data_IF_133875771660
#
_entry.id   IF_133875771660
#
_cell.length_a   1.000
_cell.length_b   1.000
_cell.length_c   1.000
_cell.angle_alpha   90.00
_cell.angle_beta   90.00
_cell.angle_gamma   90.00
#
_symmetry.space_group_name_H-M   'P 1'
#
loop_
_entity.id
_entity.type
_entity.pdbx_description
1 polymer ?
#
# COMPACT_ATOMS: atom_id res chain seq x y z
N UNK A 1 2.79 -10.80 7.19
CA UNK A 1 3.95 -9.61 7.98
C UNK A 1 4.98 -10.49 8.66
N UNK A 2 5.00 -11.50 8.82
CA UNK A 2 6.11 -12.44 9.11
C UNK A 2 7.61 -12.30 8.59
N UNK A 3 7.80 -12.02 7.18
CA UNK A 3 8.76 -12.10 6.58
C UNK A 3 8.99 -10.86 6.21
N UNK A 4 8.59 -10.02 6.48
CA UNK A 4 8.67 -8.30 6.34
C UNK A 4 8.90 -7.90 7.80
N UNK A 5 9.21 -8.42 8.86
CA UNK A 5 9.13 -7.77 10.15
C UNK A 5 10.26 -6.93 10.20
N UNK A 6 11.39 -7.92 9.98
CA UNK A 6 12.85 -6.93 9.76
C UNK A 6 13.16 -6.02 9.10
N UNK A 7 12.74 -5.93 7.88
CA UNK A 7 12.41 -4.93 7.62
C UNK A 7 11.86 -3.89 7.60
N UNK A 8 10.32 -4.05 8.38
CA UNK A 8 9.75 -2.68 9.30
C UNK A 8 10.32 -2.28 9.94
N UNK A 9 11.39 -3.11 11.00
CA UNK A 9 11.79 -2.69 11.84
C UNK A 9 12.85 -1.91 11.55
N UNK A 10 14.05 -1.94 10.24
CA UNK A 10 15.06 -1.44 10.22
C UNK A 10 14.39 0.10 9.41
N UNK A 11 13.01 0.08 8.96
CA UNK A 11 12.35 1.29 8.14
C UNK A 11 12.19 2.48 8.93
N UNK A 12 11.81 1.89 10.30
CA UNK A 12 11.12 2.59 11.28
C UNK A 12 12.48 2.90 12.37
N UNK A 13 12.62 4.22 12.36
CA UNK A 13 13.86 4.74 12.98
C UNK A 13 13.61 4.52 14.63
N UNK A 14 15.01 3.47 15.10
CA UNK A 14 14.71 3.55 16.74
C UNK A 14 14.33 4.50 17.81
N UNK A 15 14.09 5.38 17.44
CA UNK A 15 13.12 6.39 18.42
C UNK A 15 11.74 6.64 18.48
N UNK A 16 11.12 6.02 17.49
CA UNK A 16 10.13 6.09 16.75
C UNK A 16 8.87 5.76 17.69
N UNK A 17 8.58 6.86 18.58
CA UNK A 17 7.52 7.21 19.98
C UNK A 17 6.08 7.17 19.89
N UNK A 18 5.89 7.06 18.60
CA UNK A 18 4.42 7.43 18.11
C UNK A 18 3.83 6.54 16.23
N UNK A 19 4.07 5.65 16.13
CA UNK A 19 3.85 4.75 14.96
C UNK A 19 2.12 4.91 15.11
N UNK A 20 1.43 5.68 14.02
CA UNK A 20 -0.16 5.73 13.98
C UNK A 20 -0.13 4.62 12.63
N UNK A 21 -0.81 3.80 13.35
CA UNK A 21 -2.34 2.55 11.91
C UNK A 21 -2.98 2.79 11.52
N UNK A 22 -3.53 3.02 10.26
CA UNK A 22 -5.04 3.69 9.39
C UNK A 22 -5.35 2.08 9.00
N UNK A 23 -6.60 1.48 10.03
CA UNK A 23 -6.85 0.01 9.79
C UNK A 23 -7.97 0.35 8.88
N UNK A 24 -8.45 0.95 7.91
CA UNK A 24 -9.57 1.62 7.04
C UNK A 24 -10.01 0.50 6.04
N UNK A 25 -9.02 0.45 6.00
CA UNK A 25 -9.40 -1.13 4.50
C UNK A 25 -9.98 -2.28 5.06
N UNK A 26 -10.14 -2.63 6.33
CA UNK A 26 -10.59 -3.32 7.15
C UNK A 26 -12.50 -3.28 7.21
N UNK A 27 -13.40 -4.23 6.53
CA UNK A 27 -14.53 -3.94 6.48
C UNK A 27 -15.28 -5.10 7.98
N UNK A 28 -14.85 -6.20 7.67
CA UNK A 28 -15.55 -7.44 8.09
C UNK A 28 -14.81 -7.67 9.66
N UNK A 29 -14.73 -7.14 9.67
CA UNK A 29 -13.64 -7.14 11.62
C UNK A 29 -13.83 -5.48 12.44
N UNK A 30 -13.31 -5.02 13.58
CA UNK A 30 -13.13 -3.92 13.93
C UNK A 30 -11.80 -3.67 13.90
N UNK A 31 -11.84 -2.46 13.60
CA UNK A 31 -10.22 -1.85 13.76
C UNK A 31 -9.26 -1.66 15.36
N UNK A 32 -9.97 -1.62 16.13
CA UNK A 32 -9.31 -2.66 17.40
C UNK A 32 -8.60 -3.88 17.15
N UNK A 33 -10.03 -4.67 17.00
CA UNK A 33 -8.84 -6.33 16.73
C UNK A 33 -8.10 -6.34 15.61
N UNK A 34 -7.92 -5.05 14.32
CA UNK A 34 -6.95 -5.36 13.40
C UNK A 34 -5.58 -4.60 14.05
N UNK A 35 -5.90 -3.55 14.65
CA UNK A 35 -4.47 -3.07 15.48
C UNK A 35 -4.02 -3.95 16.73
N UNK A 36 -4.53 -4.82 16.76
CA UNK A 36 -4.46 -5.80 18.19
C UNK A 36 -3.62 -6.78 17.07
N UNK A 37 -4.01 -7.49 15.92
CA UNK A 37 -3.53 -8.18 14.78
C UNK A 37 -2.49 -7.79 14.61
N UNK A 38 -2.01 -6.52 14.27
CA UNK A 38 -0.83 -6.11 13.61
C UNK A 38 -0.02 -5.55 14.95
N UNK A 39 -0.12 -5.28 15.48
CA UNK A 39 0.43 -5.14 17.60
C UNK A 39 1.34 -6.70 17.67
N UNK A 40 0.62 -7.66 17.50
CA UNK A 40 0.72 -8.92 17.57
C UNK A 40 1.85 -9.82 16.86
N UNK A 41 1.65 -9.14 15.83
CA UNK A 41 2.92 -9.35 14.51
C UNK A 41 3.85 -8.87 14.77
N UNK A 42 3.76 -7.50 15.22
CA UNK A 42 4.83 -6.80 15.45
C UNK A 42 5.67 -6.69 16.67
N UNK A 43 5.43 -7.46 17.65
CA UNK A 43 6.25 -7.35 19.13
C UNK A 43 7.21 -7.79 19.36
N UNK A 44 7.73 -9.14 18.19
CA UNK A 44 9.18 -9.57 18.35
C UNK A 44 9.98 -8.52 17.81
N UNK A 45 10.00 -7.82 17.32
CA UNK A 45 11.01 -6.78 16.75
C UNK A 45 10.48 -5.23 17.42
N UNK A 46 9.62 -5.42 18.77
CA UNK A 46 9.47 -4.25 19.68
C UNK A 46 8.98 -2.77 19.05
N UNK A 47 7.71 -3.18 18.02
CA UNK A 47 7.03 -2.68 17.47
C UNK A 47 6.12 -2.19 17.59
N UNK A 48 5.38 -1.32 18.13
CA UNK A 48 3.61 -1.19 18.77
C UNK A 48 3.24 0.07 17.86
N UNK A 49 2.03 -0.21 17.11
CA UNK A 49 1.33 0.60 16.58
C UNK A 49 0.19 1.50 17.16
N UNK A 50 -0.24 2.67 17.35
CA UNK A 50 -1.69 3.27 17.78
C UNK A 50 -2.51 3.45 16.52
N UNK A 51 -3.69 2.42 16.79
CA UNK A 51 -5.28 2.89 16.08
C UNK A 51 -5.31 4.26 16.39
N UNK A 52 -5.44 5.27 14.82
CA UNK A 52 -5.67 6.17 14.26
C UNK A 52 -7.17 6.73 14.97
N UNK A 53 -7.92 5.44 14.84
CA UNK A 53 -9.53 5.83 15.40
C UNK A 53 -9.41 5.68 16.95
N UNK A 54 -8.82 5.81 17.54
CA UNK A 54 -8.81 5.85 18.80
C UNK A 54 -8.12 7.19 19.52
N UNK A 55 -7.76 7.79 18.36
CA UNK A 55 -7.34 9.48 18.27
C UNK A 55 -8.64 10.90 18.41
N UNK A 56 -8.32 11.50 19.78
CA UNK A 56 -8.94 12.75 20.36
C UNK A 56 -9.11 13.15 18.74
N UNK A 57 -7.95 13.66 17.34
CA UNK A 57 -8.00 14.25 16.64
C UNK A 57 -7.05 13.54 15.12
N UNK A 58 -7.32 12.56 14.41
CA UNK A 58 -6.70 12.43 13.41
C UNK A 58 -5.64 12.71 12.76
N UNK A 59 -6.06 14.20 12.60
CA UNK A 59 -4.73 15.02 11.86
C UNK A 59 -3.91 15.29 12.79
N UNK A 60 -4.29 15.85 14.16
CA UNK A 60 -3.25 15.75 15.08
C UNK A 60 -2.54 14.41 15.15
N UNK A 61 -2.75 13.68 15.36
CA UNK A 61 -2.52 12.34 15.39
C UNK A 61 -1.28 11.99 14.37
N UNK A 62 -1.44 12.24 13.14
CA UNK A 62 -0.97 12.32 11.69
C UNK A 62 0.91 13.39 12.40
N UNK A 63 0.12 14.30 12.25
CA UNK A 63 1.26 15.38 12.40
C UNK A 63 2.62 15.09 13.05
N UNK A 64 1.60 14.10 14.75
CA UNK A 64 2.40 14.03 15.45
C UNK A 64 3.45 12.27 15.32
N UNK A 65 3.05 11.80 14.16
CA UNK A 65 3.38 10.51 14.30
C UNK A 65 5.00 10.32 13.70
N UNK A 66 5.55 9.22 14.16
CA UNK A 66 6.90 9.26 13.82
C UNK A 66 7.31 8.32 12.77
N UNK A 67 6.11 7.14 12.47
CA UNK A 67 5.59 6.38 11.33
C UNK A 67 3.97 6.27 11.17
N UNK A 68 3.75 5.83 9.97
CA UNK A 68 2.59 5.87 8.93
C UNK A 68 2.45 4.48 8.62
N UNK A 69 1.68 3.39 9.17
CA UNK A 69 1.34 2.23 9.00
C UNK A 69 -0.14 2.26 8.28
N UNK A 70 -0.11 1.77 7.24
CA UNK A 70 -1.58 1.20 6.38
C UNK A 70 -2.00 0.56 6.01
N UNK A 71 -3.02 -0.30 6.67
CA UNK A 71 -3.67 -1.63 6.45
C UNK A 71 -3.67 -2.23 4.82
N UNK A 72 -4.37 -3.69 5.27
CA UNK A 72 -4.57 -3.83 4.03
C UNK A 72 -6.36 -4.26 4.01
N UNK A 73 -6.71 -4.63 3.24
CA UNK A 73 -8.26 -4.89 2.64
C UNK A 73 -9.29 -4.52 1.72
N UNK A 74 -9.92 -4.04 2.20
CA UNK A 74 -10.62 -3.35 0.73
C UNK A 74 -10.13 -1.91 0.47
N UNK A 75 -9.26 -1.47 -0.72
CA UNK A 75 -8.85 -0.58 -1.20
C UNK A 75 -9.82 0.99 -1.42
N UNK A 76 -11.14 0.47 -1.80
CA UNK A 76 -11.96 1.26 -1.72
C UNK A 76 -12.88 2.22 -0.39
N UNK A 77 -12.89 1.05 0.24
CA UNK A 77 -13.36 1.52 1.76
C UNK A 77 -12.18 2.26 2.35
N UNK A 78 -11.15 1.67 2.19
CA UNK A 78 -9.87 2.90 2.69
C UNK A 78 -9.72 4.03 2.24
N UNK A 79 -10.04 4.32 0.56
CA UNK A 79 -9.82 6.01 0.34
C UNK A 79 -10.98 6.71 0.71
N UNK A 80 -12.62 5.84 0.75
CA UNK A 80 -13.61 6.37 0.88
C UNK A 80 -13.34 7.05 2.07
N UNK A 81 -12.99 6.28 3.55
CA UNK A 81 -12.67 6.82 4.61
C UNK A 81 -11.84 8.12 4.68
N UNK A 82 -10.60 8.05 4.18
CA UNK A 82 -9.36 8.77 3.84
C UNK A 82 -10.41 9.96 2.91
N UNK A 83 -10.95 9.82 2.52
CA UNK A 83 -11.51 11.14 1.38
C UNK A 83 -12.22 11.98 2.89
N UNK A 84 -13.00 11.33 2.98
CA UNK A 84 -14.28 11.80 3.95
C UNK A 84 -13.82 12.16 5.38
N UNK A 85 -12.83 12.05 6.06
CA UNK A 85 -11.87 12.31 7.06
C UNK A 85 -11.41 13.44 6.39
N UNK A 86 -10.83 13.53 5.16
CA UNK A 86 -9.85 14.83 4.67
C UNK A 86 -7.99 14.43 4.94
N UNK A 87 -7.71 13.09 5.45
CA UNK A 87 -6.67 13.00 5.38
C UNK A 87 -5.37 12.64 4.54
N UNK A 88 -5.76 12.28 3.32
CA UNK A 88 -5.00 11.92 2.22
C UNK A 88 -3.84 13.40 2.21
N UNK A 89 -3.90 14.73 1.83
CA UNK A 89 -3.22 15.43 1.95
C UNK A 89 -2.42 15.73 3.27
N UNK A 90 -2.61 15.30 4.47
CA UNK A 90 -2.27 15.35 5.47
C UNK A 90 -0.85 14.17 5.82
N UNK A 91 -1.32 13.02 5.17
CA UNK A 91 -0.74 11.86 5.01
C UNK A 91 0.32 12.00 4.16
N UNK A 92 0.03 12.45 3.06
CA UNK A 92 1.06 13.09 1.75
C UNK A 92 1.85 14.14 2.63
N UNK A 93 1.55 15.20 2.90
CA UNK A 93 2.44 16.39 3.44
C UNK A 93 3.62 15.52 4.45
N UNK A 94 3.31 14.41 5.68
CA UNK A 94 3.93 13.94 6.49
C UNK A 94 5.17 12.97 5.82
N UNK A 95 4.61 11.88 4.48
CA UNK A 95 5.28 11.60 3.74
C UNK A 95 6.87 12.45 3.24
N UNK A 96 6.37 13.33 2.71
CA UNK A 96 7.07 14.25 2.06
C UNK A 96 8.16 14.89 3.14
N UNK A 97 7.43 15.30 4.09
CA UNK A 97 8.54 15.43 5.58
C UNK A 97 9.38 14.28 5.82
N UNK A 98 9.87 13.22 5.14
CA UNK A 98 10.53 12.06 5.66
C UNK A 98 9.92 11.06 6.43
N UNK A 99 8.87 11.43 7.19
CA UNK A 99 7.97 10.31 7.78
C UNK A 99 7.89 8.93 7.02
N UNK A 100 8.20 8.08 7.49
CA UNK A 100 8.15 6.94 7.39
C UNK A 100 6.71 6.49 6.50
N UNK A 101 6.34 5.80 5.13
CA UNK A 101 5.27 5.25 5.38
C UNK A 101 5.62 3.89 4.98
N UNK A 102 4.73 2.64 5.68
CA UNK A 102 4.42 1.42 5.63
C UNK A 102 2.89 0.72 5.12
N UNK A 103 2.72 0.54 3.87
CA UNK A 103 1.73 0.38 3.38
C UNK A 103 1.64 -1.18 2.90
N UNK A 104 0.46 -2.26 3.24
CA UNK A 104 0.12 -3.25 2.60
C UNK A 104 -0.35 -3.69 2.05
N UNK A 105 -0.78 -4.39 1.03
CA UNK A 105 -2.13 -4.75 0.09
C UNK A 105 -2.97 -3.25 -0.63
N UNK A 106 -4.10 -3.27 0.02
CA UNK A 106 -4.85 -1.77 -0.13
C UNK A 106 -3.99 -0.34 0.63
N UNK A 107 -3.24 -0.77 1.58
CA UNK A 107 -2.12 0.19 1.73
C UNK A 107 -1.05 0.52 1.28
N UNK A 108 -0.89 -0.26 0.19
CA UNK A 108 0.21 -0.50 -1.11
C UNK A 108 -0.25 0.27 -1.89
N UNK A 109 -1.41 0.03 -2.52
CA UNK A 109 -2.19 0.04 -3.75
C UNK A 109 -2.38 1.90 -3.55
N UNK A 110 -2.75 2.46 -2.39
CA UNK A 110 -3.17 4.31 -2.34
C UNK A 110 -1.96 4.62 -2.43
N UNK A 111 -0.83 4.26 -2.23
CA UNK A 111 0.67 4.85 -2.71
C UNK A 111 0.57 5.26 -4.18
N UNK A 112 -0.62 4.74 -4.68
CA UNK A 112 0.04 5.06 -6.04
C UNK A 112 -0.63 6.86 -6.37
N UNK A 113 -0.79 7.04 -7.48
CA UNK A 113 -1.47 8.11 -7.87
C UNK A 113 -3.23 8.16 -7.80
N UNK A 114 -3.29 6.83 -8.36
CA UNK A 114 -4.80 6.19 -8.28
C UNK A 114 -4.98 4.74 -7.66
N UNK A 115 -5.93 4.46 -7.19
CA UNK A 115 -6.24 3.01 -6.89
C UNK A 115 -7.11 2.27 -8.33
N UNK A 116 -6.89 2.85 -9.25
CA UNK A 116 -7.28 2.04 -10.87
C UNK A 116 -6.53 0.79 -10.68
N UNK A 117 -5.66 0.13 -10.24
CA UNK A 117 -4.86 -0.60 -10.21
C UNK A 117 -5.22 -1.64 -9.53
N UNK A 118 -6.49 -1.60 -8.41
CA UNK A 118 -6.73 -2.33 -7.25
C UNK A 118 -7.05 -3.91 -8.12
N UNK A 119 -7.31 -4.61 -7.14
CA UNK A 119 -7.76 -6.60 -7.47
C UNK A 119 -9.65 -5.88 -6.76
N UNK A 120 -9.76 -5.12 -5.63
CA UNK A 120 -10.75 -5.07 -4.80
C UNK A 120 -11.94 -4.85 -5.78
N UNK A 121 -12.97 -5.19 -5.19
CA UNK A 121 -14.46 -4.73 -5.99
C UNK A 121 -14.35 -3.88 -5.19
N UNK A 122 -15.70 -2.91 -6.10
CA UNK A 122 -15.95 -1.33 -5.32
C UNK A 122 -17.30 -1.49 -4.65
N UNK A 123 -17.25 -1.83 -3.31
CA UNK A 123 -18.33 -2.18 -2.64
C UNK A 123 -18.64 -0.40 -1.54
N UNK A 124 -18.04 0.77 -1.78
CA UNK A 124 -18.51 1.93 -1.47
C UNK A 124 -18.46 2.77 -2.73
N UNK A 125 -19.37 4.10 -3.14
CA UNK A 125 -18.57 4.80 -4.33
C UNK A 125 -17.74 6.18 -3.66
N UNK A 126 -16.93 6.33 -4.40
CA UNK A 126 -15.48 7.36 -4.22
C UNK A 126 -15.90 8.61 -5.07
N UNK A 127 -15.78 9.87 -4.38
CA UNK A 127 -15.49 10.86 -4.78
C UNK A 127 -14.52 11.50 -5.97
N UNK A 128 -13.31 10.31 -5.63
CA UNK A 128 -12.41 10.57 -7.08
C UNK A 128 -11.46 9.03 -6.49
N UNK A 129 -11.11 8.10 -7.66
CA UNK A 129 -9.80 7.48 -7.55
C UNK A 129 -8.44 7.86 -7.05
N UNK A 130 -8.67 9.28 -7.10
CA UNK A 130 -7.09 10.11 -6.81
C UNK A 130 -6.55 9.61 -5.19
N UNK A 131 -5.39 8.92 -5.08
CA UNK A 131 -4.79 8.65 -3.99
C UNK A 131 -3.77 9.34 -3.47
N UNK A 132 -2.56 8.85 -2.73
CA UNK A 132 -1.52 9.35 -1.83
C UNK A 132 -0.57 10.00 -2.84
N UNK A 133 -0.72 9.67 -3.86
CA UNK A 133 0.18 9.86 -5.22
C UNK A 133 1.83 9.96 -4.52
N UNK A 134 2.38 8.89 -3.34
CA UNK A 134 3.51 9.23 -2.91
C UNK A 134 4.58 8.56 -4.11
N UNK A 135 4.31 7.93 -5.05
CA UNK A 135 4.90 7.24 -6.23
C UNK A 135 4.79 7.87 -7.57
N UNK A 136 5.12 7.56 -8.61
CA UNK A 136 4.60 7.89 -10.20
C UNK A 136 3.54 6.78 -10.71
N UNK A 137 4.35 5.64 -10.48
CA UNK A 137 3.81 4.44 -10.67
C UNK A 137 2.40 3.86 -10.23
N UNK A 138 1.65 3.00 -10.61
CA UNK A 138 0.26 2.40 -10.48
C UNK A 138 1.27 1.25 -9.76
N UNK A 139 0.40 0.58 -8.50
CA UNK A 139 0.84 -0.56 -8.03
C UNK A 139 0.02 -1.38 -7.88
N UNK A 140 0.13 -2.80 -8.31
CA UNK A 140 -0.79 -3.88 -8.11
C UNK A 140 -0.34 -4.97 -7.26
N UNK A 141 -1.07 -4.64 -6.12
CA UNK A 141 -0.26 -5.77 -5.05
C UNK A 141 -0.93 -7.15 -5.34
N UNK A 142 -0.62 -8.65 -4.51
CA UNK A 142 -0.36 -10.22 -4.88
C UNK A 142 -0.86 -10.29 -6.28
N UNK A 143 0.12 -9.93 -6.90
CA UNK A 143 -0.04 -10.35 -8.71
C UNK A 143 0.68 -11.63 -8.36
N UNK A 144 -0.13 -12.28 -9.33
CA UNK A 144 -0.35 -13.72 -9.65
C UNK A 144 -0.50 -14.07 -11.44
N UNK A 145 -0.10 -14.88 -11.74
CA UNK A 145 -0.15 -15.12 -13.70
C UNK A 145 -1.19 -16.33 -13.35
N UNK A 146 -1.09 -17.18 -12.50
CA UNK A 146 -1.87 -18.45 -11.86
C UNK A 146 -3.70 -17.86 -12.08
N UNK A 147 -4.25 -18.85 -12.81
CA UNK A 147 -5.62 -18.58 -13.36
C UNK A 147 -6.37 -20.22 -13.23
N UNK A 148 -7.41 -19.99 -12.77
CA UNK A 148 -8.18 -21.18 -12.34
C UNK A 148 -8.53 -22.05 -13.51
N UNK A 149 -8.31 -23.28 -13.22
CA UNK A 149 -8.69 -23.78 -14.35
C UNK A 149 -10.32 -23.81 -15.13
N UNK A 150 -10.42 -23.88 -16.27
CA UNK A 150 -11.50 -24.11 -16.94
C UNK A 150 -12.36 -22.17 -16.22
N UNK A 151 -12.16 -21.14 -15.97
CA UNK A 151 -12.07 -20.24 -15.31
C UNK A 151 -12.51 -19.51 -16.88
N UNK A 152 -13.61 -19.14 -17.51
CA UNK A 152 -13.96 -18.35 -18.60
C UNK A 152 -13.75 -16.75 -18.36
N UNK A 153 -13.16 -16.30 -17.10
CA UNK A 153 -12.78 -14.99 -16.95
C UNK A 153 -11.69 -14.04 -17.54
N UNK A 154 -11.16 -13.08 -17.19
CA UNK A 154 -10.00 -12.48 -17.61
C UNK A 154 -8.94 -12.68 -16.66
N UNK A 155 -7.79 -13.05 -16.76
CA UNK A 155 -6.55 -13.07 -16.09
C UNK A 155 -6.10 -11.35 -15.49
N UNK A 156 -5.25 -11.62 -14.32
CA UNK A 156 -4.82 -10.21 -13.99
C UNK A 156 -3.91 -9.79 -14.41
N UNK A 157 -3.37 -10.13 -15.43
CA UNK A 157 -2.40 -9.37 -16.54
C UNK A 157 -3.44 -8.72 -17.91
N UNK A 158 -4.52 -9.72 -18.31
CA UNK A 158 -5.28 -8.92 -19.04
C UNK A 158 -5.96 -7.72 -18.44
N UNK A 159 -6.28 -7.86 -17.21
CA UNK A 159 -7.16 -6.32 -16.86
C UNK A 159 -5.92 -5.29 -16.71
N UNK A 160 -4.88 -5.68 -16.39
CA UNK A 160 -3.86 -4.55 -16.16
C UNK A 160 -3.76 -4.02 -17.83
N UNK A 161 -3.46 -4.62 -18.71
CA UNK A 161 -3.16 -4.55 -19.83
C UNK A 161 -3.90 -3.56 -20.94
N UNK A 162 -5.65 -4.06 -20.13
CA UNK A 162 -6.58 -3.17 -20.38
C UNK A 162 -6.76 -1.82 -19.60
N UNK A 163 -6.24 -1.10 -18.46
CA UNK A 163 -5.92 0.19 -17.16
C UNK A 163 -4.64 0.42 -18.39
N UNK A 164 -3.96 -0.24 -18.77
CA UNK A 164 -2.78 0.21 -19.84
C UNK A 164 -2.94 0.88 -21.29
N UNK A 165 -3.89 0.22 -21.87
CA UNK A 165 -4.38 0.56 -23.20
C UNK A 165 -4.99 1.85 -23.30
N UNK A 166 -5.86 2.16 -22.17
CA UNK A 166 -6.39 3.68 -21.68
C UNK A 166 -6.11 4.58 -21.19
N UNK A 167 -4.50 4.27 -20.46
CA UNK A 167 -3.40 4.80 -19.93
C UNK A 167 -2.29 4.59 -20.19
N UNK A 168 -2.15 5.19 -21.75
CA UNK A 168 -0.40 4.62 -22.54
C UNK A 168 0.30 5.11 -21.94
N UNK A 169 0.27 6.34 -21.24
CA UNK A 169 1.39 7.02 -20.84
C UNK A 169 1.71 6.23 -19.06
N UNK A 170 1.01 5.44 -18.60
CA UNK A 170 1.24 4.83 -17.24
C UNK A 170 2.07 4.10 -17.28
N UNK A 171 2.79 3.31 -16.07
CA UNK A 171 3.18 2.31 -15.53
C UNK A 171 2.94 1.70 -14.28
N UNK A 172 2.51 0.36 -14.41
CA UNK A 172 2.24 -0.35 -13.47
C UNK A 172 3.44 -1.42 -13.00
N UNK A 173 3.44 -1.07 -11.69
CA UNK A 173 4.16 -2.21 -10.94
C UNK A 173 3.60 -3.15 -10.02
N UNK A 174 3.89 -4.84 -10.62
CA UNK A 174 3.39 -6.02 -10.42
C UNK A 174 4.21 -6.41 -9.45
N UNK A 175 3.50 -6.14 -8.00
CA UNK A 175 4.26 -6.95 -6.77
C UNK A 175 3.56 -8.32 -6.33
N UNK A 176 4.31 -9.64 -6.43
CA UNK A 176 3.91 -10.85 -6.55
C UNK A 176 3.95 -11.13 -4.19
N UNK A 177 3.17 -11.90 -4.41
CA UNK A 177 3.93 -12.58 -2.18
C UNK A 177 4.90 -11.79 -2.14
N UNK A 178 5.33 -11.99 -0.77
CA UNK A 178 6.63 -11.58 -0.03
C UNK A 178 7.55 -10.61 -1.32
N UNK A 179 6.93 -9.70 -1.66
CA UNK A 179 8.10 -8.74 -1.99
C UNK A 179 7.81 -7.47 -1.92
N UNK A 180 8.44 -6.37 -2.00
CA UNK A 180 8.56 -4.78 -1.46
C UNK A 180 8.73 -3.55 -2.62
N UNK A 181 7.98 -2.55 -2.55
CA UNK A 181 8.84 -1.17 -2.89
C UNK A 181 9.62 -1.01 -1.62
N UNK A 182 10.96 -0.20 -1.62
CA UNK A 182 11.60 0.52 -1.12
C UNK A 182 11.99 1.94 -1.73
N UNK A 183 11.63 2.80 -0.91
CA UNK A 183 12.11 4.15 -1.61
C UNK A 183 12.46 4.83 -0.42
N UNK A 184 13.71 5.77 -1.07
CA UNK A 184 14.34 6.68 -0.17
C UNK A 184 15.22 7.39 -0.97
N UNK A 185 15.23 8.39 -0.42
CA UNK A 185 16.43 9.50 -1.10
C UNK A 185 15.92 9.72 -2.81
N UNK A 186 14.75 9.78 -3.13
CA UNK A 186 14.52 9.97 -4.62
C UNK A 186 14.49 8.38 -4.97
N UNK A 187 15.12 7.43 -4.61
CA UNK A 187 15.02 5.79 -5.38
C UNK A 187 13.68 4.62 -4.92
N UNK A 188 13.67 4.14 -5.96
CA UNK A 188 12.66 2.99 -5.55
C UNK A 188 13.39 1.59 -6.31
N UNK A 189 13.38 1.11 -5.04
CA UNK A 189 14.49 -0.57 -5.96
C UNK A 189 12.95 -1.70 -5.17
N UNK A 190 12.88 -2.08 -6.15
CA UNK A 190 12.58 -3.51 -6.14
C UNK A 190 13.06 -4.45 -5.34
N UNK A 191 12.16 -5.17 -4.05
CA UNK A 191 13.09 -5.96 -3.57
C UNK A 191 12.11 -6.71 -3.04
N UNK A 192 12.85 -8.42 -2.40
CA UNK A 192 12.35 -9.35 -1.56
C UNK A 192 12.61 -11.00 -1.97
N UNK A 193 11.39 -11.79 -2.13
CA UNK A 193 11.98 -13.30 -2.35
C UNK A 193 10.55 -13.27 -3.80
N UNK A 194 11.20 -13.05 -5.13
CA UNK A 194 9.87 -13.33 -6.46
C UNK A 194 10.47 -12.45 -7.45
N UNK A 195 10.12 -12.55 -8.10
CA UNK A 195 10.58 -12.01 -9.62
C UNK A 195 9.38 -11.16 -9.52
N UNK A 196 9.08 -9.37 -9.68
CA UNK A 196 8.08 -8.23 -9.97
C UNK A 196 7.81 -8.57 -11.06
N UNK A 197 7.26 -7.71 -11.82
CA UNK A 197 6.94 -7.06 -13.53
C UNK A 197 6.60 -5.33 -13.25
N UNK A 198 7.32 -4.59 -14.49
CA UNK A 198 6.92 -3.34 -14.35
C UNK A 198 6.67 -3.67 -15.53
N UNK A 199 4.74 -3.14 -16.05
CA UNK A 199 4.00 -3.09 -17.21
C UNK A 199 4.01 -1.75 -17.68
N UNK A 200 4.09 -1.60 -19.07
CA UNK A 200 3.79 -0.25 -19.46
C UNK A 200 2.83 -0.85 -20.81
N UNK A 201 2.62 0.52 -21.57
CA UNK A 201 1.77 -0.08 -22.94
C UNK A 201 1.95 -1.07 -24.21
N UNK A 202 3.72 -1.31 -24.20
CA UNK A 202 4.35 -1.14 -25.09
C UNK A 202 5.30 -2.44 -24.59
N UNK A 203 5.74 -2.70 -23.66
CA UNK A 203 6.74 -3.69 -23.22
C UNK A 203 6.13 -4.57 -21.46
N UNK A 204 6.98 -5.34 -21.01
CA UNK A 204 6.57 -6.09 -19.83
C UNK A 204 8.28 -5.90 -19.53
N UNK A 205 8.80 -5.74 -18.27
CA UNK A 205 9.90 -5.98 -18.15
C UNK A 205 10.06 -7.04 -16.86
N UNK A 206 10.76 -8.00 -16.15
CA UNK A 206 10.58 -8.59 -15.14
C UNK A 206 11.76 -7.73 -13.97
N UNK A 207 11.63 -7.70 -13.05
CA UNK A 207 11.92 -6.89 -11.51
C UNK A 207 12.49 -8.19 -11.25
N UNK A 208 13.86 -8.36 -11.16
CA UNK A 208 14.62 -9.09 -9.83
C UNK A 208 14.87 -8.09 -8.57
N UNK A 209 14.80 -9.00 -7.57
CA UNK A 209 15.31 -8.15 -6.43
C UNK A 209 16.76 -7.53 -6.60
N UNK A 210 16.44 -6.16 -5.66
CA UNK A 210 17.48 -5.07 -5.68
C UNK A 210 17.63 -4.85 -7.57
N UNK A 211 16.87 -4.66 -7.95
CA UNK A 211 16.28 -3.46 -9.38
C UNK A 211 16.11 -2.37 -8.86
N UNK A 212 17.01 -1.13 -9.45
CA UNK A 212 16.32 0.26 -9.03
C UNK A 212 15.49 0.54 -10.31
N UNK A 213 14.49 1.15 -9.65
CA UNK A 213 13.18 0.99 -10.81
C UNK A 213 13.17 3.01 -11.45
#
# INVERSE_FOLDING_TARGET
>A
MQWCKSIIASAVAENSKQIVFIPYAGVGFSYAEYTDKVNNALAEVGIQVANIDDCENDIEALQNASAIFVGGGNTFHLLKTLQDKNLIEHIRNRVNDEVPYIGWSAGSNIASPTICTTNDMPIVELQSFEALNLIEDQINPHYTDETLANHGGESRLQRLKEYLAANQDKRVLCLPENTYLAVRENKMTYEGNGNGILLNYTSSETLLPNTII
#
